data_IF_039406988746
#
_entry.id   IF_039406988746
#
_cell.length_a   1.000
_cell.length_b   1.000
_cell.length_c   1.000
_cell.angle_alpha   90.00
_cell.angle_beta   90.00
_cell.angle_gamma   90.00
#
_symmetry.space_group_name_H-M   'P 1'
#
loop_
_entity.id
_entity.type
_entity.pdbx_description
1 polymer ?
#
# COMPACT_ATOMS: atom_id res chain seq x y z
N UNK A 1 3.82 8.49 -33.62
CA UNK A 1 2.94 8.34 -32.12
C UNK A 1 2.99 6.78 -31.57
N UNK A 2 4.16 6.35 -31.81
CA UNK A 2 4.17 4.53 -30.93
C UNK A 2 4.16 4.77 -29.31
N UNK A 3 4.82 6.13 -28.81
CA UNK A 3 5.23 5.89 -27.49
C UNK A 3 3.73 6.20 -26.45
N UNK A 4 3.02 6.77 -27.10
CA UNK A 4 1.47 6.94 -26.59
C UNK A 4 0.72 5.50 -25.81
N UNK A 5 0.86 4.60 -26.85
CA UNK A 5 0.35 3.10 -26.85
C UNK A 5 1.14 2.12 -25.54
N UNK A 6 2.17 2.57 -25.54
CA UNK A 6 3.26 1.84 -24.63
C UNK A 6 3.52 2.28 -23.10
N UNK A 7 2.43 3.47 -22.58
CA UNK A 7 2.32 3.81 -21.17
C UNK A 7 1.86 2.66 -20.81
N UNK A 8 2.59 2.09 -19.24
CA UNK A 8 1.55 1.50 -18.48
C UNK A 8 1.43 0.17 -19.15
N UNK A 9 2.01 -0.53 -19.79
CA UNK A 9 1.10 -1.39 -20.97
C UNK A 9 1.35 -2.99 -20.19
N UNK A 10 2.11 -2.86 -19.28
CA UNK A 10 1.91 -4.37 -18.09
C UNK A 10 1.04 -4.49 -17.23
N UNK A 11 0.16 -5.37 -17.21
CA UNK A 11 -0.89 -5.94 -16.64
C UNK A 11 -0.16 -6.06 -14.85
N UNK A 12 -0.90 -4.81 -13.93
CA UNK A 12 -0.60 -5.04 -12.44
C UNK A 12 -1.42 -5.91 -11.78
N UNK A 13 -2.23 -6.85 -12.10
CA UNK A 13 -3.29 -7.69 -11.32
C UNK A 13 -2.33 -8.10 -9.88
N UNK A 14 -1.52 -8.47 -10.07
CA UNK A 14 -0.70 -9.21 -8.35
C UNK A 14 0.56 -8.37 -8.08
N UNK A 15 1.46 -9.19 -7.20
CA UNK A 15 2.56 -8.65 -6.56
C UNK A 15 2.75 -7.47 -6.02
N UNK A 16 3.48 -7.02 -5.49
CA UNK A 16 3.86 -5.57 -4.98
C UNK A 16 3.72 -4.06 -5.92
N UNK A 17 3.81 -4.03 -6.98
CA UNK A 17 3.82 -2.87 -7.75
C UNK A 17 2.32 -3.11 -8.34
N UNK A 18 1.09 -4.26 -7.74
CA UNK A 18 -0.04 -4.13 -7.68
C UNK A 18 -1.13 -3.33 -6.52
N UNK A 19 0.03 -2.93 -5.40
CA UNK A 19 -0.97 -2.53 -4.34
C UNK A 19 0.03 -1.15 -4.10
N UNK A 20 -1.01 -0.59 -3.26
CA UNK A 20 0.19 0.93 -2.33
C UNK A 20 -0.95 1.07 -1.03
N UNK A 21 -0.09 1.83 -0.73
CA UNK A 21 -0.80 2.35 0.35
C UNK A 21 -1.89 3.18 0.63
N UNK A 22 -2.86 3.41 1.31
CA UNK A 22 -4.03 3.42 1.11
C UNK A 22 -3.76 5.28 1.59
N UNK A 23 -2.85 5.41 2.20
CA UNK A 23 -2.12 6.79 2.85
C UNK A 23 -0.92 7.69 1.91
N UNK A 24 -0.33 6.82 1.60
CA UNK A 24 1.38 7.60 0.95
C UNK A 24 1.54 7.12 -0.06
N UNK A 25 0.86 5.93 -0.87
CA UNK A 25 1.08 5.54 -2.29
C UNK A 25 2.46 4.61 -2.04
N UNK A 26 2.97 4.41 -1.45
CA UNK A 26 4.08 3.83 -1.01
C UNK A 26 3.96 2.21 -1.16
N UNK A 27 4.66 1.35 -1.78
CA UNK A 27 4.00 0.10 -2.49
C UNK A 27 5.34 -1.14 -1.11
N UNK A 28 6.17 -0.50 -1.09
CA UNK A 28 7.33 -1.46 0.02
C UNK A 28 6.33 -1.22 1.41
N UNK A 29 6.10 -2.58 2.38
CA UNK A 29 6.15 -2.79 3.72
C UNK A 29 4.55 -2.54 4.04
N UNK A 30 3.86 -2.79 3.11
CA UNK A 30 2.54 -2.91 2.85
C UNK A 30 2.01 -3.89 3.99
N UNK A 31 0.75 -3.47 4.95
CA UNK A 31 0.15 -4.53 5.95
C UNK A 31 -0.75 -4.43 5.68
N UNK A 32 -0.99 -5.94 5.04
CA UNK A 32 -2.64 -6.37 4.53
C UNK A 32 -3.52 -7.33 5.37
N UNK A 33 -2.84 -7.09 6.65
CA UNK A 33 -4.12 -7.64 7.32
C UNK A 33 -4.92 -7.02 7.86
N UNK A 34 -6.67 -7.51 8.10
CA UNK A 34 -7.58 -7.13 8.14
C UNK A 34 -7.95 -6.37 7.21
N UNK A 35 -7.79 -6.19 6.11
CA UNK A 35 -8.23 -5.25 4.94
C UNK A 35 -7.40 -3.74 5.07
N UNK A 36 -6.63 -3.43 5.74
CA UNK A 36 -5.52 -2.45 6.16
C UNK A 36 -5.61 -1.70 5.29
N UNK A 37 -4.56 -2.73 4.29
CA UNK A 37 -3.85 -1.83 3.31
C UNK A 37 -2.85 -0.81 3.56
N UNK A 38 -2.49 -0.54 4.38
CA UNK A 38 -1.48 0.61 4.51
C UNK A 38 -0.06 0.36 5.01
N UNK A 39 1.10 1.45 4.74
CA UNK A 39 2.02 0.95 4.75
C UNK A 39 2.56 0.97 6.42
N UNK A 40 4.06 -0.02 6.46
CA UNK A 40 4.08 0.02 8.03
C UNK A 40 4.23 1.15 8.98
N UNK A 41 5.16 2.47 8.34
CA UNK A 41 5.28 3.66 9.00
C UNK A 41 3.67 4.37 9.25
N UNK A 42 3.32 4.51 8.08
CA UNK A 42 1.84 5.03 7.99
C UNK A 42 1.01 3.89 9.07
N UNK A 43 1.23 3.04 9.37
CA UNK A 43 0.55 2.10 10.64
C UNK A 43 0.72 2.60 11.84
N UNK A 44 2.29 3.06 12.17
CA UNK A 44 2.32 2.93 13.26
C UNK A 44 1.91 4.34 13.84
N UNK A 45 2.07 5.57 12.89
CA UNK A 45 1.52 7.38 13.28
C UNK A 45 -0.13 6.84 13.13
N UNK A 46 -0.67 6.00 12.67
CA UNK A 46 -2.14 5.97 13.35
C UNK A 46 -3.01 4.81 13.73
N UNK A 47 -1.93 3.89 14.37
CA UNK A 47 -2.23 3.05 15.20
C UNK A 47 -3.14 3.28 16.43
N UNK A 48 -3.37 4.05 16.87
CA UNK A 48 -3.55 4.72 18.19
C UNK A 48 -5.16 4.78 17.78
N UNK A 49 -5.77 5.83 16.56
CA UNK A 49 -6.71 5.82 16.03
C UNK A 49 -7.13 4.48 15.20
N UNK A 50 -6.84 3.72 15.15
CA UNK A 50 -7.26 2.53 14.57
C UNK A 50 -7.76 1.46 15.37
N UNK A 51 -7.31 2.22 16.65
CA UNK A 51 -7.90 1.45 17.87
C UNK A 51 -6.88 0.24 18.44
N UNK A 52 -5.84 -0.08 17.52
CA UNK A 52 -4.35 -0.80 18.25
C UNK A 52 -3.88 0.07 19.34
N UNK A 53 -3.65 -0.72 20.63
CA UNK A 53 -2.74 -0.50 22.14
C UNK A 53 -1.49 -1.37 21.67
N UNK A 54 -0.61 -1.00 22.60
CA UNK A 54 0.35 -1.51 22.82
C UNK A 54 0.27 -2.25 24.35
N UNK A 55 0.05 -3.90 24.64
CA UNK A 55 -0.15 -4.13 25.56
C UNK A 55 0.81 -4.58 26.34
N UNK A 56 2.31 -4.80 25.43
CA UNK A 56 3.88 -4.75 26.16
C UNK A 56 4.54 -4.02 25.84
#
# INVERSE_FOLDING_TARGET
>A
MAHSTIWNSHPRGYGKGSRECRVCTHQAGLIRKYGLNICRQCFRENSAAIGFTKTR
#
